data_IF_326108037251
#
_entry.id   IF_326108037251
#
_cell.length_a   1.000
_cell.length_b   1.000
_cell.length_c   1.000
_cell.angle_alpha   90.00
_cell.angle_beta   90.00
_cell.angle_gamma   90.00
#
_symmetry.space_group_name_H-M   'P 1'
#
loop_
_entity.id
_entity.type
_entity.pdbx_description
1 polymer ?
#
# COMPACT_ATOMS: atom_id res chain seq x y z
N UNK A 1 -23.43 0.73 -14.78
CA UNK A 1 -24.24 0.24 -13.74
C UNK A 1 -23.35 0.23 -12.85
N UNK A 2 -22.93 0.88 -11.71
CA UNK A 2 -22.30 0.79 -10.36
C UNK A 2 -22.75 -0.95 -9.54
N UNK A 3 -22.34 -2.04 -9.66
CA UNK A 3 -22.33 -3.34 -9.29
C UNK A 3 -22.29 -2.83 -7.52
N UNK A 4 -23.13 -3.35 -6.96
CA UNK A 4 -23.15 -3.21 -5.34
C UNK A 4 -22.16 -4.56 -5.24
N UNK A 5 -21.50 -4.29 -4.57
CA UNK A 5 -20.35 -5.53 -3.99
C UNK A 5 -20.96 -5.60 -2.72
N UNK A 6 -21.66 -5.08 -2.13
CA UNK A 6 -22.25 -5.64 -0.85
C UNK A 6 -22.90 -6.38 -0.85
N UNK A 7 -24.04 -6.39 -2.09
CA UNK A 7 -25.59 -7.33 -2.62
C UNK A 7 -24.24 -8.26 -3.27
N UNK A 8 -23.20 -8.48 -3.09
CA UNK A 8 -22.46 -10.14 -4.25
C UNK A 8 -22.10 -10.44 -2.93
N UNK A 9 -21.94 -9.71 -1.48
CA UNK A 9 -21.30 -10.40 -0.03
C UNK A 9 -20.06 -10.28 -0.14
N UNK A 10 -19.56 -9.19 -0.82
CA UNK A 10 -17.94 -8.21 -0.36
C UNK A 10 -18.17 -7.20 0.78
N UNK A 11 -17.26 -7.34 1.06
CA UNK A 11 -16.90 -6.53 3.00
C UNK A 11 -15.46 -5.89 3.01
N UNK A 12 -15.60 -4.84 3.45
CA UNK A 12 -13.88 -4.83 3.70
C UNK A 12 -13.80 -5.27 5.15
N UNK A 13 -12.56 -5.71 5.22
CA UNK A 13 -12.28 -6.99 7.01
C UNK A 13 -11.87 -5.49 7.71
N UNK A 14 -12.39 -5.95 8.85
CA UNK A 14 -11.47 -5.21 10.26
C UNK A 14 -10.01 -5.49 10.32
N UNK A 15 -9.28 -4.49 10.61
CA UNK A 15 -7.97 -4.47 10.39
C UNK A 15 -7.70 -5.57 11.75
N UNK A 16 -8.01 -6.02 12.63
CA UNK A 16 -8.25 -6.82 13.76
C UNK A 16 -7.95 -8.25 13.22
N UNK A 17 -9.13 -8.61 11.82
CA UNK A 17 -8.84 -9.58 11.23
C UNK A 17 -7.50 -10.50 10.84
N UNK A 18 -7.54 -11.76 10.33
CA UNK A 18 -5.99 -12.21 10.44
C UNK A 18 -6.02 -11.68 8.82
N UNK A 19 -4.52 -10.98 9.14
CA UNK A 19 -4.09 -10.52 6.97
C UNK A 19 -3.10 -11.90 6.98
N UNK A 20 -3.40 -11.80 5.52
CA UNK A 20 -2.33 -12.53 4.38
C UNK A 20 -1.04 -12.14 4.85
N UNK A 21 -0.70 -10.51 4.20
CA UNK A 21 0.81 -9.56 4.17
C UNK A 21 0.31 -8.52 4.85
N UNK A 22 1.08 -7.48 4.56
CA UNK A 22 1.05 -6.50 4.90
C UNK A 22 1.85 -5.48 3.89
N UNK A 23 1.75 -4.47 3.19
CA UNK A 23 2.47 -3.39 2.08
C UNK A 23 3.64 -2.85 3.34
N UNK A 24 4.17 -2.14 2.98
CA UNK A 24 5.42 -0.90 3.49
C UNK A 24 6.15 -0.64 2.09
N UNK A 25 6.48 0.88 2.65
CA UNK A 25 7.14 1.54 1.30
C UNK A 25 8.50 1.76 2.09
N UNK A 26 10.01 1.34 1.46
CA UNK A 26 10.62 1.69 2.41
C UNK A 26 10.83 3.44 2.24
N UNK A 27 11.60 4.06 3.09
CA UNK A 27 11.75 5.72 3.12
C UNK A 27 12.46 6.00 2.37
N UNK A 28 12.81 6.89 1.56
CA UNK A 28 14.45 7.20 -0.28
C UNK A 28 13.66 8.70 0.25
N UNK A 29 12.57 9.51 0.63
CA UNK A 29 12.51 11.14 -0.34
C UNK A 29 12.94 11.64 2.02
N UNK A 30 14.20 12.34 1.35
CA UNK A 30 14.44 13.08 2.65
C UNK A 30 13.20 14.53 2.34
N UNK A 31 12.78 14.91 1.65
CA UNK A 31 11.54 16.42 1.83
C UNK A 31 10.30 15.55 2.64
N UNK A 32 10.21 14.41 2.76
CA UNK A 32 8.91 13.65 4.06
C UNK A 32 9.25 14.01 5.80
N UNK A 33 10.46 14.19 5.32
CA UNK A 33 11.58 14.44 7.08
C UNK A 33 12.42 15.63 7.04
N UNK A 34 12.27 16.48 6.56
CA UNK A 34 13.55 17.60 7.02
C UNK A 34 13.69 17.94 8.59
N UNK A 35 15.18 17.36 8.34
CA UNK A 35 15.99 17.36 9.39
C UNK A 35 16.12 16.00 10.42
N UNK A 36 15.30 14.97 9.55
CA UNK A 36 14.65 13.69 10.58
C UNK A 36 15.28 12.79 9.67
N UNK A 37 15.28 12.47 8.40
CA UNK A 37 15.46 11.16 7.75
C UNK A 37 16.76 10.16 8.00
N UNK A 38 17.69 10.71 8.48
CA UNK A 38 18.77 9.46 8.86
C UNK A 38 18.67 9.02 9.76
N UNK A 39 17.56 8.97 10.57
CA UNK A 39 16.84 7.70 11.74
C UNK A 39 15.45 7.36 11.39
N UNK A 40 14.87 7.63 9.97
CA UNK A 40 13.76 7.40 9.30
C UNK A 40 13.88 5.93 9.00
N UNK A 41 14.93 5.14 8.22
CA UNK A 41 15.37 4.11 7.85
C UNK A 41 15.19 3.14 8.69
N UNK A 42 15.73 3.34 9.81
CA UNK A 42 16.14 2.73 11.39
C UNK A 42 14.73 2.40 11.45
N UNK A 43 13.97 3.50 11.83
CA UNK A 43 12.21 3.29 12.68
C UNK A 43 11.74 2.54 11.75
N UNK A 44 11.57 2.65 10.46
CA UNK A 44 10.97 1.60 9.57
C UNK A 44 11.72 0.33 9.82
N UNK A 45 12.67 0.28 9.61
CA UNK A 45 13.37 -1.24 9.98
C UNK A 45 12.56 -1.79 11.22
N UNK A 46 12.62 -1.01 12.17
CA UNK A 46 12.23 -2.18 13.58
C UNK A 46 10.85 -1.36 13.36
N UNK A 47 9.40 -1.56 12.47
CA UNK A 47 8.75 -1.89 12.53
C UNK A 47 8.36 -3.37 11.53
N UNK A 48 9.39 -3.44 10.47
CA UNK A 48 9.09 -4.63 9.54
C UNK A 48 9.98 -5.62 10.55
N UNK A 49 10.52 -5.09 11.47
CA UNK A 49 11.25 -6.38 11.90
C UNK A 49 10.47 -6.63 12.83
N UNK A 50 9.19 -6.22 13.63
CA UNK A 50 7.76 -6.20 14.25
C UNK A 50 7.23 -7.13 13.92
N UNK A 51 6.88 -6.94 12.55
CA UNK A 51 5.77 -7.31 11.28
C UNK A 51 6.30 -8.64 11.51
N UNK A 52 7.03 -8.91 11.10
CA UNK A 52 8.40 -9.97 10.52
C UNK A 52 8.11 -10.92 11.33
N UNK A 53 7.99 -10.92 12.62
CA UNK A 53 7.68 -11.96 13.44
C UNK A 53 6.41 -13.03 13.36
N UNK A 54 6.29 -12.58 12.84
CA UNK A 54 4.66 -13.52 12.59
C UNK A 54 3.70 -13.23 11.18
N UNK A 55 3.99 -12.22 10.65
CA UNK A 55 3.39 -11.61 9.39
C UNK A 55 4.16 -11.64 7.92
N UNK A 56 4.28 -11.85 6.48
CA UNK A 56 4.64 -11.52 5.74
C UNK A 56 4.46 -9.75 5.65
N UNK A 57 5.81 -9.07 5.58
CA UNK A 57 5.98 -8.05 4.51
C UNK A 57 6.46 -7.82 3.20
N UNK A 58 5.82 -7.20 2.27
CA UNK A 58 5.87 -6.35 1.25
C UNK A 58 6.48 -5.40 1.09
N UNK A 59 7.53 -5.46 1.07
CA UNK A 59 8.27 -3.76 1.24
C UNK A 59 8.38 -3.14 -0.23
N UNK A 60 8.10 -2.39 -0.43
CA UNK A 60 8.22 -1.65 -1.65
C UNK A 60 9.37 -0.49 -1.94
N UNK A 61 10.43 -0.95 -2.52
CA UNK A 61 11.80 -0.31 -2.74
C UNK A 61 12.07 0.77 -4.34
N UNK A 62 12.35 1.82 -3.83
CA UNK A 62 12.74 2.51 -5.30
C UNK A 62 13.51 1.79 -6.18
N UNK A 63 13.08 1.51 -7.95
CA UNK A 63 14.15 0.60 -8.46
C UNK A 63 15.82 0.76 -8.49
N UNK A 64 16.08 1.64 -8.19
CA UNK A 64 17.51 1.88 -8.16
C UNK A 64 17.87 2.03 -6.50
N UNK A 65 17.23 1.74 -5.96
CA UNK A 65 17.38 1.22 -4.17
C UNK A 65 18.83 -0.18 -4.20
N UNK A 66 19.56 -0.11 -3.73
CA UNK A 66 20.60 -0.98 -3.21
C UNK A 66 19.93 -2.03 -1.80
N UNK A 67 19.44 -3.57 -2.24
CA UNK A 67 18.72 -4.51 -1.73
C UNK A 67 19.84 -4.86 -0.71
N UNK A 68 21.14 -4.99 -0.60
CA UNK A 68 21.73 -5.94 0.30
C UNK A 68 22.14 -4.57 1.35
N UNK A 69 21.75 -3.51 0.97
CA UNK A 69 21.90 -2.50 2.27
C UNK A 69 20.99 -1.98 2.83
N UNK A 70 19.72 -2.23 2.32
CA UNK A 70 17.87 -2.09 3.18
C UNK A 70 18.16 -4.00 3.91
N UNK A 71 18.98 -4.51 3.34
CA UNK A 71 19.05 -6.14 4.10
C UNK A 71 19.93 -6.22 5.61
N UNK A 72 20.76 -5.21 5.20
CA UNK A 72 22.04 -5.42 6.04
C UNK A 72 21.27 -4.31 7.70
N UNK A 73 19.98 -3.23 6.96
CA UNK A 73 19.60 -2.46 8.09
C UNK A 73 18.79 -3.16 9.00
N UNK A 74 18.05 -4.11 7.96
CA UNK A 74 16.73 -5.00 8.71
C UNK A 74 17.72 -6.03 9.18
N UNK A 75 18.91 -6.61 9.29
CA UNK A 75 19.07 -7.90 10.08
C UNK A 75 19.85 -7.64 11.13
N UNK A 76 20.12 -6.47 10.80
CA UNK A 76 20.52 -5.06 12.14
C UNK A 76 19.28 -5.01 13.67
N UNK A 77 18.19 -5.23 13.46
CA UNK A 77 17.07 -5.06 13.78
C UNK A 77 16.49 -6.85 14.36
N UNK A 78 17.19 -7.99 13.54
CA UNK A 78 16.86 -8.95 14.26
C UNK A 78 15.78 -9.37 12.50
N UNK A 79 15.10 -8.86 11.64
CA UNK A 79 14.48 -9.27 10.96
C UNK A 79 14.40 -10.74 9.89
N UNK A 80 13.36 -11.50 10.29
CA UNK A 80 13.16 -12.75 9.64
C UNK A 80 12.85 -12.44 7.95
N UNK A 81 13.71 -12.34 7.57
CA UNK A 81 13.77 -11.90 6.56
C UNK A 81 13.33 -12.78 5.77
N UNK A 82 13.35 -14.04 5.23
CA UNK A 82 12.55 -14.75 5.32
C UNK A 82 10.75 -14.73 4.83
N UNK A 83 10.41 -13.58 5.91
CA UNK A 83 8.90 -12.97 5.75
C UNK A 83 9.03 -11.71 4.85
N UNK A 84 9.93 -11.19 4.22
CA UNK A 84 10.04 -9.98 3.40
C UNK A 84 10.31 -10.51 2.43
N UNK A 85 9.49 -9.59 1.67
CA UNK A 85 9.07 -9.86 0.20
C UNK A 85 9.23 -8.43 -0.29
N UNK A 86 10.77 -8.46 -1.19
CA UNK A 86 10.97 -6.83 -1.72
C UNK A 86 10.93 -6.93 -3.21
N UNK A 87 9.83 -5.34 -3.40
CA UNK A 87 9.29 -5.50 -4.87
C UNK A 87 9.60 -3.71 -5.08
N UNK A 88 10.74 -3.74 -6.28
CA UNK A 88 10.93 -2.71 -6.84
C UNK A 88 9.93 -1.87 -7.72
N UNK A 89 9.37 -1.24 -7.18
CA UNK A 89 7.87 -0.23 -7.86
C UNK A 89 7.71 1.05 -7.63
N UNK A 90 8.59 2.01 -8.19
CA UNK A 90 8.85 3.51 -8.48
C UNK A 90 7.31 4.22 -7.49
N UNK A 91 7.48 4.98 -6.36
CA UNK A 91 6.24 5.77 -5.92
C UNK A 91 7.40 7.57 -5.55
N UNK A 92 6.58 7.91 -5.38
CA UNK A 92 6.53 9.62 -4.70
C UNK A 92 6.85 9.46 -3.04
N UNK A 93 5.97 8.71 -2.64
CA UNK A 93 5.71 8.80 -1.14
C UNK A 93 5.53 7.74 -0.61
N UNK A 94 6.02 7.58 0.89
CA UNK A 94 6.03 6.15 1.45
C UNK A 94 4.82 5.76 1.79
N UNK A 95 3.92 6.52 2.25
CA UNK A 95 2.01 6.66 2.87
C UNK A 95 1.53 5.66 2.15
N UNK A 96 1.44 4.52 2.22
CA UNK A 96 0.87 3.58 1.72
C UNK A 96 -0.41 3.17 1.53
N UNK A 97 -0.68 3.88 3.48
CA UNK A 97 -2.00 3.74 3.95
C UNK A 97 -2.96 4.81 3.18
N UNK A 98 -2.48 5.41 2.64
CA UNK A 98 -3.24 6.44 1.49
C UNK A 98 -3.67 6.88 -0.22
N UNK A 99 -2.74 5.35 -0.69
CA UNK A 99 -3.01 5.31 -1.72
C UNK A 99 -2.85 3.68 -1.57
N UNK A 100 -2.61 3.40 -1.11
CA UNK A 100 -2.79 1.36 -1.15
C UNK A 100 -4.04 0.97 -1.52
N UNK A 101 -4.17 -0.06 -2.02
CA UNK A 101 -5.71 -1.16 -2.64
C UNK A 101 -6.41 -1.26 -0.90
N UNK A 102 -7.57 -1.21 -1.44
CA UNK A 102 -8.90 -1.16 -0.20
C UNK A 102 -9.35 -2.69 -0.64
N UNK A 103 -8.97 -3.53 -0.18
CA UNK A 103 -9.35 -4.93 0.31
C UNK A 103 -10.46 -5.21 0.38
N UNK A 104 -11.56 -5.76 -0.36
CA UNK A 104 -12.59 -6.61 -0.95
C UNK A 104 -12.73 -7.68 0.12
N UNK A 105 -13.44 -8.85 0.71
CA UNK A 105 -13.39 -10.24 0.76
C UNK A 105 -14.78 -10.85 0.85
N UNK A 106 -14.83 -11.95 0.13
CA UNK A 106 -16.10 -12.69 -0.37
C UNK A 106 -15.52 -14.04 0.81
N UNK A 107 -15.90 -14.26 1.43
CA UNK A 107 -15.47 -15.49 2.74
C UNK A 107 -16.41 -16.54 2.17
N UNK A 108 -17.64 -16.40 1.61
CA UNK A 108 -18.37 -17.60 1.01
C UNK A 108 -17.74 -17.81 -0.67
N UNK A 109 -17.21 -17.10 -0.94
CA UNK A 109 -16.49 -17.79 -2.45
C UNK A 109 -15.23 -17.77 -2.61
N UNK A 110 -14.53 -17.60 -1.23
CA UNK A 110 -13.35 -17.44 -1.50
C UNK A 110 -12.55 -16.79 -2.13
N UNK A 111 -13.18 -15.64 -2.30
CA UNK A 111 -12.60 -14.74 -3.22
C UNK A 111 -12.51 -13.19 -2.53
N UNK A 112 -11.19 -12.84 -3.07
CA UNK A 112 -10.83 -10.96 -2.61
C UNK A 112 -10.63 -10.16 -3.95
N UNK A 113 -10.77 -8.80 -3.57
CA UNK A 113 -10.88 -7.78 -4.41
C UNK A 113 -10.06 -6.71 -4.75
N UNK A 114 -9.94 -5.70 -4.82
CA UNK A 114 -9.65 -4.39 -4.02
C UNK A 114 -10.20 -3.01 -4.76
N UNK A 115 -10.63 -2.07 -3.82
CA UNK A 115 -10.79 -0.84 -4.48
C UNK A 115 -9.20 0.37 -4.51
N UNK A 116 -9.68 0.49 -6.29
CA UNK A 116 -8.32 1.59 -6.27
C UNK A 116 -8.71 2.71 -6.30
N UNK A 117 -8.62 4.24 -5.52
CA UNK A 117 -9.34 5.07 -5.00
C UNK A 117 -8.25 6.33 -5.56
N UNK A 118 -8.22 7.12 -6.46
CA UNK A 118 -6.96 8.76 -6.51
C UNK A 118 -6.53 9.10 -5.42
N UNK A 119 -5.70 9.08 -5.42
CA UNK A 119 -5.17 10.13 -4.65
C UNK A 119 -4.12 10.86 -5.06
N UNK A 120 -4.40 12.33 -4.66
CA UNK A 120 -4.61 13.51 -4.61
C UNK A 120 -3.27 14.39 -4.18
N UNK A 121 -2.20 13.47 -3.30
CA UNK A 121 -1.09 14.22 -2.59
C UNK A 121 -1.14 15.35 -1.71
N UNK A 122 -2.77 14.52 -0.88
CA UNK A 122 -3.82 15.80 0.54
C UNK A 122 -4.13 17.20 -0.37
N UNK A 123 -4.15 17.12 -1.01
CA UNK A 123 -4.44 18.19 -2.23
C UNK A 123 -3.26 19.74 -1.77
N UNK A 124 -1.71 19.07 -1.58
CA UNK A 124 -1.09 20.01 -0.56
C UNK A 124 0.17 19.53 -1.76
N UNK A 125 0.47 18.49 -2.43
CA UNK A 125 1.75 17.87 -3.13
C UNK A 125 1.46 17.68 -4.61
N UNK A 126 2.43 18.09 -5.49
CA UNK A 126 2.10 17.69 -7.05
C UNK A 126 2.41 16.83 -7.43
N UNK A 127 3.76 15.71 -6.30
CA UNK A 127 4.50 15.19 -6.96
C UNK A 127 3.91 13.27 -6.31
N UNK A 128 2.86 12.75 -6.72
CA UNK A 128 2.26 11.50 -5.98
C UNK A 128 1.61 10.56 -7.76
N UNK A 129 2.03 11.18 -8.97
CA UNK A 129 1.51 10.55 -10.00
C UNK A 129 2.16 9.06 -9.70
N UNK A 130 3.22 8.49 -9.13
CA UNK A 130 3.90 7.28 -9.89
C UNK A 130 2.87 6.20 -8.34
N UNK A 131 2.47 7.11 -7.07
CA UNK A 131 1.58 6.58 -6.13
C UNK A 131 0.68 6.04 -6.63
N UNK A 132 -0.14 6.88 -7.70
CA UNK A 132 -1.40 6.59 -8.13
C UNK A 132 -1.37 5.41 -9.37
N UNK A 133 -0.17 4.76 -9.54
CA UNK A 133 0.61 3.53 -10.77
C UNK A 133 0.54 1.85 -9.40
N UNK A 134 0.80 2.47 -8.29
CA UNK A 134 1.60 1.25 -7.65
C UNK A 134 0.40 -0.15 -7.47
N UNK A 135 -0.50 0.57 -6.90
CA UNK A 135 -1.57 -0.38 -7.35
C UNK A 135 -2.31 -1.33 -8.51
N UNK A 136 -1.42 -1.10 -9.47
CA UNK A 136 -1.56 -1.70 -10.63
C UNK A 136 -0.49 -2.33 -10.60
N UNK A 137 0.67 -2.19 -10.33
CA UNK A 137 1.50 -3.18 -9.77
C UNK A 137 1.41 -4.68 -8.75
N UNK A 138 0.79 -3.94 -7.87
CA UNK A 138 0.16 -5.06 -6.71
C UNK A 138 -0.66 -5.44 -7.28
N UNK A 139 -1.69 -5.26 -8.00
CA UNK A 139 -2.93 -5.92 -9.02
C UNK A 139 -2.09 -7.36 -9.38
N UNK A 140 -0.99 -7.11 -10.32
CA UNK A 140 -0.58 -8.01 -11.23
C UNK A 140 0.75 -8.51 -10.05
N UNK A 141 1.05 -8.60 -9.45
CA UNK A 141 2.02 -9.17 -8.66
C UNK A 141 1.26 -10.39 -7.33
N UNK A 142 -0.14 -9.92 -7.36
CA UNK A 142 -1.17 -10.33 -6.25
C UNK A 142 -2.18 -11.02 -7.11
N UNK A 143 -1.73 -11.00 -8.32
CA UNK A 143 -3.43 -11.60 -9.22
C UNK A 143 -4.53 -11.01 -8.51
N UNK A 144 -4.63 -9.81 -8.13
CA UNK A 144 -6.11 -9.84 -7.43
C UNK A 144 -6.88 -8.76 -8.03
N UNK A 145 -7.92 -8.95 -8.73
CA UNK A 145 -8.37 -8.15 -9.10
C UNK A 145 -9.00 -6.13 -8.72
N UNK A 146 -8.57 -5.42 -9.64
CA UNK A 146 -8.70 -4.35 -9.11
C UNK A 146 -10.09 -3.58 -9.87
N UNK A 147 -10.68 -2.23 -9.00
CA UNK A 147 -12.09 -1.98 -9.14
C UNK A 147 -11.53 -0.33 -8.91
N UNK A 148 -11.77 0.68 -9.86
CA UNK A 148 -11.81 1.78 -10.27
C UNK A 148 -13.21 2.17 -9.82
N UNK A 149 -13.61 3.30 -8.54
CA UNK A 149 -15.01 3.89 -8.55
C UNK A 149 -14.79 5.44 -9.54
N UNK A 150 -15.80 5.62 -10.11
CA UNK A 150 -16.10 6.64 -10.78
C UNK A 150 -17.35 7.18 -10.77
N UNK A 151 -17.30 8.17 -10.95
CA UNK A 151 -18.59 9.01 -10.42
C UNK A 151 -18.74 10.13 -12.59
N UNK A 152 -20.00 10.40 -12.47
CA UNK A 152 -20.10 11.47 -13.46
C UNK A 152 -20.75 12.93 -13.00
N UNK A 153 -20.20 13.96 -13.93
CA UNK A 153 -20.51 15.25 -13.47
C UNK A 153 -20.83 15.83 -14.53
N UNK A 154 -22.00 15.84 -14.79
CA UNK A 154 -22.29 16.15 -16.40
C UNK A 154 -21.69 15.05 -17.54
N UNK A 155 -20.92 15.78 -18.42
CA UNK A 155 -20.65 14.52 -19.18
C UNK A 155 -19.46 14.02 -19.13
N UNK A 156 -18.58 14.83 -17.72
CA UNK A 156 -17.08 14.19 -17.53
C UNK A 156 -17.44 13.15 -16.19
N UNK A 157 -16.61 11.68 -16.46
CA UNK A 157 -16.25 10.45 -15.74
C UNK A 157 -14.89 11.12 -15.34
N UNK A 158 -15.45 10.95 -13.56
CA UNK A 158 -14.46 11.34 -12.62
C UNK A 158 -14.12 10.33 -11.75
N UNK A 159 -12.61 10.18 -11.42
CA UNK A 159 -12.55 9.08 -10.56
C UNK A 159 -12.49 9.42 -9.25
N UNK A 160 -12.93 8.47 -8.32
CA UNK A 160 -12.97 9.31 -6.54
C UNK A 160 -11.85 9.69 -6.19
N UNK A 161 -11.50 10.43 -5.35
CA UNK A 161 -10.43 10.49 -4.94
C UNK A 161 -10.67 10.51 -2.82
N UNK A 162 -9.81 9.27 -2.71
CA UNK A 162 -10.11 8.67 -1.27
C UNK A 162 -8.77 8.58 -1.04
N UNK A 163 -8.72 8.39 0.84
CA UNK A 163 -7.42 8.03 1.19
C UNK A 163 -8.05 6.87 2.23
N UNK A 164 -7.33 5.83 2.16
CA UNK A 164 -7.16 4.97 3.22
C UNK A 164 -7.21 5.43 4.80
N UNK A 165 -6.18 6.46 5.28
CA UNK A 165 -6.46 6.26 6.45
C UNK A 165 -7.89 7.40 6.87
N UNK A 166 -8.88 7.65 5.85
CA UNK A 166 -10.34 8.32 5.93
C UNK A 166 -11.13 7.11 6.23
N UNK A 167 -10.92 5.61 6.19
CA UNK A 167 -12.32 5.07 6.14
C UNK A 167 -11.31 4.27 7.24
N UNK A 168 -12.74 3.62 8.00
CA UNK A 168 -12.88 2.60 9.75
C UNK A 168 -13.88 1.14 9.16
N UNK A 169 -13.71 0.49 10.27
CA UNK A 169 -14.90 -0.58 9.98
C UNK A 169 -14.85 -1.15 11.56
#
# INVERSE_FOLDING_TARGET
>A
MIKNFSLLGFRMPGEWEKQDSIWITWPYNKKDWPGLFENIPFTVSKIVSAISKNQVVNLIIKPNEDIDKIKKILLRQKTKLKLVRFHKIPSNRVWIRDFGPIYLINKKIKKKIFINFQFNGWSKYNDFKLDNKINDKISKITKTRKLEPTFKIGKKIRKFVLEGGAIDV
#
